data_IF_786734397241
#
_entry.id   IF_786734397241
#
_cell.length_a   1.000
_cell.length_b   1.000
_cell.length_c   1.000
_cell.angle_alpha   90.00
_cell.angle_beta   90.00
_cell.angle_gamma   90.00
#
_symmetry.space_group_name_H-M   'P 1'
#
loop_
_entity.id
_entity.type
_entity.pdbx_description
1 polymer ?
#
# COMPACT_ATOMS: atom_id res chain seq x y z
N UNK A 1 5.52 -15.57 32.78
CA UNK A 1 4.69 -14.68 32.62
C UNK A 1 6.00 -13.80 31.54
N UNK A 2 5.67 -13.58 30.35
CA UNK A 2 6.30 -12.92 29.54
C UNK A 2 6.73 -11.72 30.14
N UNK A 3 7.83 -10.91 30.37
CA UNK A 3 8.12 -9.53 30.24
C UNK A 3 7.91 -8.69 29.66
N UNK A 4 6.84 -7.93 30.06
CA UNK A 4 6.11 -7.08 29.14
C UNK A 4 6.20 -5.31 29.54
N UNK A 5 6.75 -5.01 28.39
CA UNK A 5 6.68 -2.79 28.71
C UNK A 5 5.60 -2.43 28.39
N UNK A 6 4.92 -1.45 29.05
CA UNK A 6 4.03 -0.23 28.33
C UNK A 6 4.48 0.81 27.61
N UNK A 7 4.35 0.61 26.13
CA UNK A 7 4.36 2.14 25.54
C UNK A 7 3.27 3.56 25.41
N UNK A 8 3.60 4.41 25.65
CA UNK A 8 2.71 5.23 25.49
C UNK A 8 3.10 6.38 24.61
N UNK A 9 1.88 6.77 23.93
CA UNK A 9 1.82 7.62 22.10
C UNK A 9 1.37 8.77 22.64
N UNK A 10 2.19 10.08 22.68
CA UNK A 10 2.51 11.00 22.67
C UNK A 10 2.25 11.85 21.23
N UNK A 11 1.21 12.97 21.12
CA UNK A 11 0.17 13.32 21.81
C UNK A 11 -0.81 12.44 22.02
N UNK A 12 -1.52 11.45 21.64
CA UNK A 12 -2.70 10.83 21.22
C UNK A 12 -2.82 10.50 22.30
N UNK A 13 -2.07 10.23 23.83
CA UNK A 13 -2.49 9.90 25.36
C UNK A 13 -2.98 7.93 24.99
N UNK A 14 -3.00 7.23 24.17
CA UNK A 14 -2.67 5.65 23.17
C UNK A 14 -1.83 5.00 24.17
N UNK A 15 -2.22 3.96 25.15
CA UNK A 15 -0.62 3.12 25.77
C UNK A 15 -1.49 1.40 25.37
N UNK A 16 -0.53 0.56 25.09
CA UNK A 16 -0.33 -0.66 24.43
C UNK A 16 0.62 -1.36 25.16
N UNK A 17 1.06 -2.68 25.59
CA UNK A 17 1.59 -3.56 26.01
C UNK A 17 2.88 -4.03 24.80
N UNK A 18 4.06 -4.14 25.10
CA UNK A 18 5.01 -4.55 24.23
C UNK A 18 5.83 -5.59 24.82
N UNK A 19 5.86 -7.26 24.08
CA UNK A 19 6.18 -8.59 24.67
C UNK A 19 7.86 -8.54 24.14
N UNK A 20 8.65 -8.80 25.59
CA UNK A 20 9.67 -9.16 24.93
C UNK A 20 10.22 -9.40 23.69
N UNK A 21 11.11 -8.94 22.61
CA UNK A 21 11.95 -9.45 21.74
C UNK A 21 11.05 -8.51 20.37
N UNK A 22 9.52 -8.49 20.58
CA UNK A 22 8.83 -7.79 19.92
C UNK A 22 8.86 -6.19 19.33
N UNK A 23 8.51 -5.77 18.24
CA UNK A 23 9.18 -4.52 17.98
C UNK A 23 7.94 -3.45 18.41
N UNK A 24 7.74 -2.54 19.07
CA UNK A 24 6.87 -1.52 19.53
C UNK A 24 5.72 -1.36 17.66
N UNK A 25 6.46 -1.78 16.55
CA UNK A 25 5.19 -1.52 15.78
C UNK A 25 4.18 -3.08 15.47
N UNK A 26 4.88 -4.28 15.92
CA UNK A 26 4.02 -5.34 15.37
C UNK A 26 3.16 -5.25 16.99
N UNK A 27 3.43 -4.93 18.03
CA UNK A 27 2.92 -4.84 19.24
C UNK A 27 1.78 -3.46 19.41
N UNK A 28 2.09 -2.72 18.57
CA UNK A 28 0.97 -1.80 18.34
C UNK A 28 -0.27 -2.76 17.27
N UNK A 29 -0.07 -3.41 16.24
CA UNK A 29 -0.34 -3.76 14.87
C UNK A 29 -1.49 -5.46 15.93
N UNK A 30 -0.58 -6.04 16.49
CA UNK A 30 -1.03 -6.57 17.26
C UNK A 30 -2.51 -6.39 18.26
N UNK A 31 -2.42 -5.15 18.86
CA UNK A 31 -3.64 -4.61 19.35
C UNK A 31 -4.16 -3.70 18.80
N UNK A 32 -4.37 -3.73 17.61
CA UNK A 32 -5.12 -2.58 16.71
C UNK A 32 -5.10 -1.42 17.10
N UNK A 33 -4.01 -0.88 17.26
CA UNK A 33 -3.42 0.20 16.78
C UNK A 33 -2.87 0.31 15.29
N UNK A 34 -3.13 1.24 14.63
CA UNK A 34 -2.34 2.20 13.69
C UNK A 34 -1.63 3.12 13.35
N UNK A 35 -0.06 2.74 13.48
CA UNK A 35 0.95 3.79 13.33
C UNK A 35 1.42 3.81 12.11
N UNK A 36 1.68 4.92 11.60
CA UNK A 36 2.58 5.27 10.19
C UNK A 36 3.99 4.37 10.39
N UNK A 37 3.82 3.42 9.01
CA UNK A 37 4.68 2.71 8.57
C UNK A 37 4.93 2.48 6.99
N UNK A 38 5.36 2.02 6.42
CA UNK A 38 5.80 1.59 4.97
C UNK A 38 6.38 0.20 4.76
N UNK A 39 7.42 0.42 4.81
CA UNK A 39 8.29 -0.66 4.57
C UNK A 39 8.39 -2.47 5.49
N UNK A 40 8.25 -1.60 7.04
CA UNK A 40 8.45 -2.59 8.39
C UNK A 40 9.41 -3.01 8.34
N UNK A 41 10.59 -2.98 7.44
CA UNK A 41 12.06 -3.12 7.49
C UNK A 41 13.10 -2.08 7.90
N UNK A 42 12.29 -1.06 8.50
CA UNK A 42 13.73 0.23 8.42
C UNK A 42 14.50 0.87 7.34
N UNK A 43 13.74 1.12 6.27
CA UNK A 43 14.27 1.50 4.93
C UNK A 43 13.64 3.00 4.54
N UNK A 44 12.11 2.82 4.99
CA UNK A 44 11.50 4.20 4.47
C UNK A 44 11.78 5.25 5.57
N UNK A 45 11.58 5.37 6.62
CA UNK A 45 11.51 6.42 7.08
C UNK A 45 10.04 6.65 7.87
N UNK A 46 9.59 6.03 7.33
CA UNK A 46 8.08 5.98 7.51
C UNK A 46 6.90 6.04 9.13
N UNK A 47 7.95 5.25 10.17
CA UNK A 47 7.89 4.51 10.99
C UNK A 47 8.89 5.47 12.33
N UNK A 48 8.76 6.51 11.57
CA UNK A 48 10.49 7.55 12.74
C UNK A 48 9.23 8.19 13.80
N UNK A 49 9.85 7.95 14.97
CA UNK A 49 9.22 8.56 16.12
C UNK A 49 10.31 9.16 16.89
N UNK A 50 10.13 9.98 18.09
CA UNK A 50 10.85 10.56 18.80
C UNK A 50 10.65 9.86 19.92
N UNK A 51 11.59 9.08 20.86
CA UNK A 51 11.61 8.97 22.29
C UNK A 51 11.87 9.73 23.31
N UNK A 52 10.80 9.92 23.99
CA UNK A 52 10.87 10.72 25.31
C UNK A 52 11.68 9.93 26.32
N UNK A 53 11.03 9.14 26.78
CA UNK A 53 11.38 8.41 27.76
C UNK A 53 11.47 6.61 27.90
N UNK A 54 12.29 6.22 28.36
CA UNK A 54 12.63 4.58 28.70
C UNK A 54 14.18 4.15 27.64
N UNK A 55 14.22 2.97 27.27
CA UNK A 55 15.51 2.55 27.14
C UNK A 55 15.17 1.02 25.66
N UNK A 56 15.99 1.50 24.97
CA UNK A 56 15.24 0.89 23.86
C UNK A 56 16.83 0.03 23.09
N UNK A 57 16.73 -0.80 21.78
CA UNK A 57 17.56 -1.49 21.29
C UNK A 57 16.83 -1.29 20.05
N UNK A 58 17.57 -0.93 18.91
CA UNK A 58 16.78 -1.17 17.36
C UNK A 58 17.80 -2.14 16.39
N UNK A 59 16.70 -2.73 16.05
CA UNK A 59 17.27 -4.17 14.83
C UNK A 59 17.87 -3.40 13.68
N UNK A 60 18.96 -4.15 12.99
CA UNK A 60 19.36 -3.52 11.96
C UNK A 60 18.26 -2.77 10.86
N UNK A 61 18.90 -1.40 10.74
CA UNK A 61 18.37 -0.69 9.80
C UNK A 61 19.12 0.24 8.38
N UNK A 62 18.73 0.97 7.72
CA UNK A 62 19.04 1.48 6.83
C UNK A 62 19.78 3.45 7.61
N UNK A 63 21.22 3.90 7.26
CA UNK A 63 20.90 4.76 7.68
C UNK A 63 20.09 6.15 6.79
N UNK A 64 20.30 5.60 5.76
CA UNK A 64 19.15 6.76 4.92
C UNK A 64 17.58 6.48 5.57
N UNK A 65 17.13 5.65 6.59
CA UNK A 65 15.80 5.54 7.09
C UNK A 65 16.01 6.55 8.21
N UNK A 66 16.97 6.57 8.82
CA UNK A 66 17.35 6.65 10.33
C UNK A 66 19.12 7.24 10.44
N UNK A 67 19.33 8.21 10.13
CA UNK A 67 20.78 9.02 10.52
C UNK A 67 21.12 9.24 11.64
N UNK A 68 22.66 9.13 11.56
CA UNK A 68 23.40 8.98 13.09
C UNK A 68 23.03 10.37 13.83
N UNK A 69 22.47 11.45 13.20
CA UNK A 69 22.50 13.09 13.99
C UNK A 69 20.89 12.54 14.79
N UNK A 70 19.82 12.23 13.71
CA UNK A 70 18.80 11.58 14.25
C UNK A 70 18.49 11.06 15.39
N UNK A 71 19.36 9.78 15.48
CA UNK A 71 19.27 8.71 16.56
C UNK A 71 20.26 9.52 17.88
N UNK A 72 20.77 9.91 17.63
CA UNK A 72 21.86 11.01 18.61
C UNK A 72 20.61 12.08 19.26
N UNK A 73 19.95 12.51 18.59
CA UNK A 73 18.85 13.52 19.20
C UNK A 73 17.44 12.48 19.50
N UNK A 74 17.52 11.35 19.67
CA UNK A 74 16.37 10.25 20.45
C UNK A 74 15.64 10.16 19.10
N UNK A 75 15.63 10.21 18.20
CA UNK A 75 14.52 9.45 16.98
C UNK A 75 14.84 7.91 16.78
N UNK A 76 14.00 7.45 16.97
CA UNK A 76 13.89 5.64 16.56
C UNK A 76 12.57 5.61 15.35
N UNK A 77 12.83 4.02 15.17
CA UNK A 77 12.16 3.45 13.90
C UNK A 77 11.48 2.29 14.42
N UNK A 78 10.02 2.49 14.89
CA UNK A 78 8.94 1.76 15.89
C UNK A 78 9.59 0.03 14.75
N UNK A 79 9.52 0.25 13.85
CA UNK A 79 9.56 -1.11 13.09
C UNK A 79 10.71 -1.77 13.68
N UNK A 80 11.39 -1.09 14.00
CA UNK A 80 12.93 -2.05 15.14
C UNK A 80 13.02 -1.90 15.93
N UNK A 81 12.48 -0.88 16.87
CA UNK A 81 12.54 -0.66 18.08
C UNK A 81 11.96 -2.05 19.20
N UNK A 82 12.97 -2.18 20.18
CA UNK A 82 12.77 -3.42 20.85
C UNK A 82 12.96 -2.43 22.61
N UNK A 83 12.00 -2.63 23.21
CA UNK A 83 11.58 -2.12 24.37
C UNK A 83 12.52 -3.20 25.08
N UNK A 84 13.14 -2.12 26.61
CA UNK A 84 13.82 -2.85 27.35
C UNK A 84 13.34 -2.32 28.87
N UNK A 85 12.26 -1.39 28.58
CA UNK A 85 11.01 -0.62 29.94
C UNK A 85 10.41 0.23 29.34
N UNK A 86 9.84 0.40 29.94
CA UNK A 86 8.25 1.11 29.54
C UNK A 86 8.50 2.36 28.58
N UNK A 87 7.85 3.05 27.61
CA UNK A 87 8.56 3.75 27.00
C UNK A 87 7.26 5.03 26.83
N UNK A 88 7.60 6.43 26.64
CA UNK A 88 7.20 7.03 26.15
C UNK A 88 7.48 7.40 24.82
N UNK A 89 6.91 7.86 23.98
CA UNK A 89 7.29 7.81 22.37
C UNK A 89 6.62 8.97 21.88
N UNK A 90 6.75 9.94 21.19
CA UNK A 90 6.22 11.27 20.15
C UNK A 90 5.95 11.12 18.84
N UNK A 91 4.87 10.99 18.70
CA UNK A 91 4.37 10.49 17.06
C UNK A 91 4.46 11.58 15.94
N UNK A 92 5.60 11.67 15.57
CA UNK A 92 5.93 13.27 14.54
C UNK A 92 5.01 13.40 13.53
N UNK A 93 4.11 12.44 13.55
CA UNK A 93 2.84 12.23 12.45
C UNK A 93 1.43 11.74 13.28
N UNK A 94 1.01 11.67 12.85
CA UNK A 94 -0.56 10.96 13.52
C UNK A 94 -1.89 11.53 13.00
N UNK A 95 -2.65 10.66 12.35
CA UNK A 95 -3.72 10.77 11.42
C UNK A 95 -4.80 10.23 12.97
N UNK A 96 -5.58 10.97 13.33
CA UNK A 96 -7.39 10.53 14.12
C UNK A 96 -7.95 9.32 13.37
N UNK A 97 -8.18 9.91 12.17
CA UNK A 97 -8.80 8.96 11.58
C UNK A 97 -8.16 7.67 11.22
N UNK A 98 -7.05 7.76 11.05
CA UNK A 98 -6.52 6.00 10.81
C UNK A 98 -6.40 5.38 12.02
N UNK A 99 -5.87 6.45 13.54
CA UNK A 99 -6.12 5.73 14.50
C UNK A 99 -8.04 5.08 14.89
N UNK A 100 -9.19 5.38 14.79
CA UNK A 100 -9.82 5.59 14.90
C UNK A 100 -10.54 4.25 13.86
N UNK A 101 -9.89 4.53 12.59
CA UNK A 101 -9.91 2.55 11.80
C UNK A 101 -9.34 1.82 12.27
N UNK A 102 -8.56 1.55 12.84
CA UNK A 102 -7.54 1.01 13.54
C UNK A 102 -8.08 -0.39 13.36
N UNK A 103 -7.42 -1.14 12.84
CA UNK A 103 -7.63 -3.00 12.64
C UNK A 103 -6.50 -3.94 13.39
N UNK A 104 -6.92 -4.81 14.52
CA UNK A 104 -6.32 -5.83 14.91
C UNK A 104 -5.86 -6.91 13.70
N UNK A 105 -4.31 -6.89 13.88
CA UNK A 105 -3.43 -7.43 12.83
C UNK A 105 -3.59 -8.70 13.34
N UNK A 106 -3.98 -9.81 12.74
CA UNK A 106 -4.41 -11.19 12.56
C UNK A 106 -3.71 -12.72 11.68
N UNK A 107 -3.30 -13.34 12.15
CA UNK A 107 -3.22 -14.28 10.79
C UNK A 107 -4.37 -15.19 10.67
N UNK A 108 -4.56 -15.66 9.57
CA UNK A 108 -5.16 -16.29 8.31
C UNK A 108 -4.72 -17.56 7.85
N UNK A 109 -5.32 -18.36 7.73
CA UNK A 109 -4.98 -19.80 7.41
C UNK A 109 -6.05 -19.81 5.88
N UNK A 110 -4.96 -19.95 5.03
CA UNK A 110 -6.22 -20.25 3.64
C UNK A 110 -5.47 -21.06 2.56
N UNK A 111 -5.92 -20.87 1.12
CA UNK A 111 -5.23 -21.59 -0.03
C UNK A 111 -5.78 -20.34 -1.60
N UNK A 112 -4.86 -20.26 -2.21
CA UNK A 112 -4.33 -19.97 -3.18
C UNK A 112 -5.32 -20.71 -4.58
N UNK A 113 -7.20 -20.18 -4.50
CA UNK A 113 -8.10 -20.60 -5.26
C UNK A 113 -7.91 -20.21 -7.19
N UNK A 114 -7.42 -19.16 -7.34
CA UNK A 114 -7.45 -18.99 -8.68
C UNK A 114 -5.87 -18.23 -9.05
N UNK A 115 -5.00 -18.60 -10.30
CA UNK A 115 -4.52 -17.85 -10.20
C UNK A 115 -4.45 -17.44 -11.86
N UNK A 116 -4.37 -16.29 -12.26
CA UNK A 116 -4.70 -15.69 -14.34
C UNK A 116 -3.40 -14.71 -14.50
N UNK A 117 -3.32 -14.66 -15.53
CA UNK A 117 -2.22 -14.26 -16.19
C UNK A 117 -3.03 -13.04 -16.94
N UNK A 118 -2.86 -11.71 -16.25
CA UNK A 118 -3.13 -10.35 -16.81
C UNK A 118 -2.36 -9.85 -17.41
N UNK A 119 -1.51 -9.85 -17.90
CA UNK A 119 -0.46 -9.27 -19.14
C UNK A 119 0.80 -10.12 -19.04
N UNK A 120 2.13 -10.00 -19.63
CA UNK A 120 3.46 -10.80 -19.72
C UNK A 120 4.06 -11.27 -18.33
N UNK A 121 3.86 -9.64 -17.62
CA UNK A 121 4.46 -9.83 -16.17
C UNK A 121 3.82 -9.47 -15.00
N UNK A 122 2.26 -9.07 -14.81
CA UNK A 122 1.18 -9.69 -14.18
C UNK A 122 0.48 -10.55 -14.01
N UNK A 123 0.19 -10.83 -12.76
CA UNK A 123 -0.63 -12.75 -12.20
C UNK A 123 -1.57 -12.06 -11.66
N UNK A 124 -3.16 -12.41 -11.78
CA UNK A 124 -4.16 -12.10 -10.35
C UNK A 124 -4.00 -13.41 -9.78
N UNK A 125 -4.59 -12.96 -7.99
CA UNK A 125 -4.79 -14.23 -7.61
C UNK A 125 -5.51 -13.89 -6.73
N UNK A 126 -6.34 -14.87 -6.64
CA UNK A 126 -7.63 -15.31 -5.59
C UNK A 126 -7.48 -16.50 -4.82
N UNK A 127 -7.25 -15.85 -3.17
CA UNK A 127 -6.88 -16.50 -1.93
C UNK A 127 -8.39 -16.52 -1.27
N UNK A 128 -8.80 -18.03 -1.13
CA UNK A 128 -9.79 -18.29 0.11
C UNK A 128 -9.22 -18.37 1.65
N UNK A 129 -9.66 -17.75 2.00
CA UNK A 129 -9.44 -17.30 3.89
C UNK A 129 -9.96 -18.78 4.40
N UNK A 130 -9.74 -19.44 5.39
CA UNK A 130 -10.50 -20.45 6.48
C UNK A 130 -11.32 -19.35 7.37
N UNK A 131 -11.33 -18.14 7.84
CA UNK A 131 -12.45 -17.44 8.07
C UNK A 131 -12.25 -15.89 7.78
N UNK A 132 -13.34 -15.18 7.78
CA UNK A 132 -13.31 -13.82 7.72
C UNK A 132 -12.41 -13.13 7.82
N UNK A 133 -11.61 -12.12 7.19
CA UNK A 133 -10.74 -10.55 7.15
C UNK A 133 -11.48 -9.62 7.35
N UNK A 134 -11.85 -8.58 8.74
CA UNK A 134 -11.79 -6.94 8.37
C UNK A 134 -10.45 -6.55 7.81
N UNK A 135 -11.22 -5.41 6.46
CA UNK A 135 -9.91 -4.34 6.44
C UNK A 135 -10.76 -3.44 5.35
N UNK A 136 -9.96 -2.29 5.10
CA UNK A 136 -10.16 -1.20 4.59
C UNK A 136 -9.27 -1.14 3.08
N UNK A 137 -10.56 -0.53 2.19
CA UNK A 137 -9.65 -0.93 0.96
C UNK A 137 -9.02 0.37 0.56
N UNK A 138 -7.55 -0.57 0.21
CA UNK A 138 -6.46 0.10 -0.12
C UNK A 138 -5.26 -0.91 0.65
N UNK A 139 -5.65 -1.07 2.16
CA UNK A 139 -5.10 -2.14 2.71
C UNK A 139 -4.33 -3.18 1.96
N UNK A 140 -3.13 -3.61 2.81
CA UNK A 140 -2.27 -4.94 1.99
C UNK A 140 -2.50 -6.23 3.59
N UNK A 141 -1.62 -7.07 2.84
CA UNK A 141 -1.41 -8.36 3.73
C UNK A 141 -0.02 -8.91 3.42
N UNK A 142 0.75 -9.55 4.52
CA UNK A 142 1.87 -10.30 4.42
C UNK A 142 1.31 -11.39 3.90
N UNK A 143 1.99 -12.24 2.73
CA UNK A 143 1.65 -13.76 2.17
C UNK A 143 2.75 -14.68 2.11
N UNK A 144 2.55 -15.46 2.62
CA UNK A 144 3.74 -16.72 3.24
C UNK A 144 3.13 -18.16 2.09
N UNK A 145 3.87 -18.27 1.58
CA UNK A 145 3.63 -19.48 0.66
C UNK A 145 5.09 -20.51 1.26
N UNK A 146 4.79 -21.43 1.36
CA UNK A 146 6.04 -22.85 0.77
C UNK A 146 5.76 -23.27 -0.58
N UNK A 147 7.36 -22.86 -1.49
CA UNK A 147 7.37 -23.74 -2.92
C UNK A 147 6.95 -25.35 -2.86
N UNK A 148 6.98 -25.45 -3.70
CA UNK A 148 6.89 -27.14 -4.45
C UNK A 148 8.46 -27.37 -3.98
N UNK A 149 9.50 -26.67 -4.06
CA UNK A 149 10.64 -26.99 -3.60
C UNK A 149 10.77 -27.16 -1.89
N UNK A 150 9.86 -26.47 -1.28
CA UNK A 150 10.02 -26.62 0.15
C UNK A 150 10.42 -25.16 0.90
N UNK A 151 10.29 -24.38 -0.13
CA UNK A 151 11.06 -22.84 0.17
C UNK A 151 9.60 -22.04 0.69
N UNK A 152 10.34 -21.24 2.02
CA UNK A 152 9.20 -20.75 2.01
C UNK A 152 9.10 -18.90 1.99
N UNK A 153 8.61 -18.60 1.04
CA UNK A 153 8.59 -17.01 1.03
C UNK A 153 7.64 -16.21 1.57
N UNK A 154 7.78 -15.35 2.15
CA UNK A 154 7.13 -14.14 2.39
C UNK A 154 6.73 -12.74 1.69
N UNK A 155 5.78 -12.15 1.20
CA UNK A 155 5.66 -11.09 0.56
C UNK A 155 4.49 -10.16 0.85
N UNK A 156 4.59 -9.21 1.00
CA UNK A 156 3.57 -7.37 0.80
C UNK A 156 2.54 -7.56 -0.32
N UNK A 157 1.35 -7.84 -0.42
CA UNK A 157 0.20 -7.87 -1.66
C UNK A 157 -1.10 -6.73 -0.98
N UNK A 158 -1.36 -5.63 -1.62
CA UNK A 158 -2.51 -5.27 -0.99
C UNK A 158 -3.60 -5.88 -2.02
N UNK A 159 -4.62 -5.81 -1.24
CA UNK A 159 -6.10 -6.44 -1.70
C UNK A 159 -6.52 -5.86 -3.04
N UNK A 160 -7.15 -6.25 -3.57
CA UNK A 160 -7.45 -5.70 -5.04
C UNK A 160 -8.99 -6.03 -4.75
N UNK A 161 -9.54 -6.53 -3.91
CA UNK A 161 -10.79 -6.90 -3.69
C UNK A 161 -11.92 -5.55 -2.52
N UNK A 162 -12.69 -5.93 -2.59
CA UNK A 162 -13.48 -4.67 -1.67
C UNK A 162 -13.89 -5.65 -0.04
N UNK A 163 -13.90 -4.79 1.28
CA UNK A 163 -14.20 -4.96 2.23
C UNK A 163 -14.96 -5.99 2.33
N UNK A 164 -16.09 -5.78 1.72
CA UNK A 164 -17.05 -6.52 1.72
C UNK A 164 -16.96 -8.32 1.33
N UNK A 165 -16.34 -8.43 0.95
CA UNK A 165 -15.33 -9.78 0.21
C UNK A 165 -14.54 -10.42 1.26
N UNK A 166 -14.73 -10.73 2.70
CA UNK A 166 -14.05 -10.84 3.51
C UNK A 166 -12.99 -12.19 3.86
N UNK A 167 -13.44 -12.89 2.92
CA UNK A 167 -13.11 -14.61 2.95
C UNK A 167 -12.25 -14.80 1.45
N UNK A 168 -12.49 -13.73 0.47
CA UNK A 168 -12.01 -14.40 -0.98
C UNK A 168 -11.26 -12.87 -1.01
N UNK A 169 -9.68 -13.02 -0.92
CA UNK A 169 -9.02 -12.01 -1.35
C UNK A 169 -8.45 -11.99 -2.59
N UNK A 170 -8.49 -10.79 -3.43
CA UNK A 170 -7.75 -11.06 -4.53
C UNK A 170 -6.86 -10.10 -4.43
N UNK A 171 -5.75 -9.88 -5.42
CA UNK A 171 -4.34 -9.67 -5.62
C UNK A 171 -3.59 -9.35 -6.91
N UNK A 172 -2.96 -8.11 -6.87
CA UNK A 172 -2.71 -7.67 -8.52
C UNK A 172 -0.95 -7.69 -8.40
N UNK A 173 -0.45 -9.06 -9.05
CA UNK A 173 1.56 -9.17 -8.56
C UNK A 173 2.03 -8.93 -9.39
N UNK A 174 2.62 -8.15 -10.10
CA UNK A 174 3.58 -8.11 -11.01
C UNK A 174 4.71 -8.95 -10.90
N UNK A 175 5.57 -9.05 -11.70
CA UNK A 175 6.73 -9.97 -11.93
C UNK A 175 8.10 -9.08 -12.35
N UNK A 176 8.86 -9.35 -11.36
CA UNK A 176 10.25 -8.79 -11.26
C UNK A 176 11.01 -9.74 -11.30
N UNK A 177 12.33 -9.89 -12.53
CA UNK A 177 13.00 -11.07 -12.55
C UNK A 177 14.07 -11.92 -11.53
N UNK A 178 14.34 -11.03 -10.38
CA UNK A 178 14.54 -11.80 -9.22
C UNK A 178 13.87 -11.80 -8.29
N UNK A 179 12.72 -11.54 -8.57
CA UNK A 179 11.17 -12.05 -7.31
C UNK A 179 11.03 -13.50 -6.74
N UNK A 180 11.66 -13.59 -5.85
CA UNK A 180 11.27 -15.26 -5.64
C UNK A 180 10.06 -15.55 -5.88
N UNK A 181 9.03 -14.64 -5.36
CA UNK A 181 7.85 -14.67 -4.88
C UNK A 181 7.00 -15.00 -6.45
N UNK A 182 7.06 -14.01 -7.11
CA UNK A 182 6.49 -13.64 -8.63
C UNK A 182 7.05 -14.96 -9.56
N UNK A 183 8.61 -15.06 -9.58
CA UNK A 183 8.91 -16.31 -10.28
C UNK A 183 8.29 -17.70 -9.77
N UNK A 184 7.88 -17.90 -8.94
CA UNK A 184 7.61 -18.82 -8.52
C UNK A 184 5.96 -19.13 -9.01
N UNK A 185 5.52 -18.43 -9.08
CA UNK A 185 4.02 -17.89 -9.60
C UNK A 185 4.07 -18.06 -10.78
N UNK A 186 4.93 -17.99 -11.48
CA UNK A 186 4.88 -17.81 -13.57
C UNK A 186 5.80 -18.90 -13.63
N UNK A 187 6.54 -19.34 -13.13
CA UNK A 187 6.90 -20.84 -13.29
C UNK A 187 6.72 -22.20 -13.03
N UNK A 188 5.40 -22.04 -12.15
CA UNK A 188 4.55 -22.88 -11.61
C UNK A 188 4.90 -23.64 -10.39
N UNK A 189 5.89 -22.90 -9.47
CA UNK A 189 6.48 -23.74 -8.53
C UNK A 189 4.90 -23.46 -7.45
N UNK A 190 4.66 -22.16 -7.42
CA UNK A 190 3.67 -21.79 -6.80
C UNK A 190 1.90 -22.20 -7.81
N UNK A 191 0.91 -22.97 -7.50
CA UNK A 191 0.15 -23.30 -8.18
C UNK A 191 -1.18 -23.17 -6.92
N UNK A 192 -2.57 -23.53 -8.01
CA UNK A 192 -3.96 -22.89 -7.24
C UNK A 192 -3.69 -24.53 -6.40
N UNK A 193 -4.32 -24.43 -4.91
CA UNK A 193 -4.26 -25.46 -3.87
C UNK A 193 -3.40 -25.20 -3.08
N UNK A 194 -2.07 -24.23 -3.22
CA UNK A 194 -1.26 -24.18 -1.93
C UNK A 194 -1.67 -23.37 -1.20
N UNK A 195 -1.43 -24.30 0.15
CA UNK A 195 -1.26 -23.54 1.40
C UNK A 195 -0.64 -22.19 1.74
N UNK A 196 -1.61 -21.07 2.13
CA UNK A 196 -0.87 -19.98 2.83
C UNK A 196 -0.85 -19.47 3.74
N UNK A 197 0.00 -18.64 4.43
CA UNK A 197 -0.68 -18.15 5.73
C UNK A 197 -0.65 -16.56 5.58
N UNK A 198 -1.81 -15.86 5.73
CA UNK A 198 -1.82 -14.33 5.33
C UNK A 198 -1.98 -13.80 6.98
N UNK A 199 -1.31 -12.84 6.55
CA UNK A 199 -0.58 -11.81 8.25
C UNK A 199 -1.45 -10.07 7.99
N UNK A 200 -2.64 -10.02 8.76
CA UNK A 200 -2.71 -8.22 8.25
C UNK A 200 -3.85 -8.13 9.01
N UNK A 201 -4.56 -7.28 8.77
CA UNK A 201 -4.26 -6.13 7.52
C UNK A 201 -3.38 -4.97 7.83
N UNK A 202 -3.08 -4.27 6.85
CA UNK A 202 -1.56 -3.66 7.15
C UNK A 202 -2.30 -2.03 6.26
N UNK A 203 -1.59 -0.62 6.79
CA UNK A 203 -1.41 -0.15 5.49
C UNK A 203 -2.65 1.01 6.02
N UNK A 204 -1.87 2.32 5.88
CA UNK A 204 -2.75 3.36 6.09
C UNK A 204 -3.20 4.31 4.71
N UNK A 205 -3.16 3.95 3.68
CA UNK A 205 -3.52 4.00 2.16
C UNK A 205 -4.39 3.75 1.91
N UNK A 206 -6.11 4.03 3.02
CA UNK A 206 -6.93 3.49 2.37
C UNK A 206 -7.66 4.59 2.04
N UNK A 207 -9.33 4.45 1.19
CA UNK A 207 -10.02 5.07 1.03
C UNK A 207 -10.76 5.86 2.53
N UNK A 208 -11.08 6.98 2.26
CA UNK A 208 -11.50 8.00 2.77
C UNK A 208 -13.12 8.52 2.91
N UNK A 209 -13.80 8.06 3.78
CA UNK A 209 -15.13 7.81 3.37
C UNK A 209 -16.06 9.68 3.95
N UNK A 210 -17.37 10.16 3.51
CA UNK A 210 -17.66 11.03 3.80
C UNK A 210 -16.66 12.25 3.41
N UNK A 211 -16.36 12.55 2.46
CA UNK A 211 -15.20 13.38 1.97
C UNK A 211 -16.23 14.34 1.00
N UNK A 212 -15.58 15.73 0.98
CA UNK A 212 -16.01 16.54 -0.30
C UNK A 212 -14.96 16.69 -1.50
N UNK A 213 -15.11 17.00 -2.47
CA UNK A 213 -14.52 17.16 -3.64
C UNK A 213 -13.93 16.02 -4.20
N UNK A 214 -13.54 16.13 -5.50
CA UNK A 214 -13.02 15.17 -6.42
C UNK A 214 -11.94 13.83 -5.97
N UNK A 215 -12.49 12.38 -6.26
CA UNK A 215 -11.22 11.65 -5.90
C UNK A 215 -10.62 11.17 -6.68
N UNK A 216 -9.54 11.35 -6.32
CA UNK A 216 -8.43 11.00 -7.45
C UNK A 216 -7.15 9.86 -7.31
N UNK A 217 -7.30 8.89 -8.24
CA UNK A 217 -7.05 7.78 -8.50
C UNK A 217 -5.86 7.69 -9.07
N UNK A 218 -4.66 7.13 -8.76
CA UNK A 218 -3.11 7.10 -9.63
C UNK A 218 -2.35 5.93 -9.52
N UNK A 219 -2.87 4.74 -9.93
CA UNK A 219 -2.24 3.66 -10.42
C UNK A 219 -1.29 3.58 -11.28
N UNK A 220 0.22 2.66 -11.27
CA UNK A 220 0.55 2.39 -12.23
C UNK A 220 0.91 0.43 -11.79
N UNK A 221 0.99 0.01 -12.75
CA UNK A 221 1.31 -1.84 -13.25
C UNK A 221 0.76 -2.04 -12.15
N UNK A 222 1.67 -3.24 -10.85
CA UNK A 222 0.56 -3.95 -10.19
C UNK A 222 0.32 -2.82 -8.79
N UNK A 223 0.43 -1.23 -9.13
CA UNK A 223 -0.19 -0.40 -7.97
C UNK A 223 -1.91 -0.06 -8.63
N UNK A 224 -2.02 -1.17 -9.37
CA UNK A 224 -3.97 -0.97 -9.58
C UNK A 224 -4.32 -2.08 -8.55
N UNK A 225 -3.97 -2.81 -7.89
CA UNK A 225 -4.42 -3.45 -6.70
C UNK A 225 -5.24 -2.59 -5.45
N UNK A 226 -4.19 -1.96 -4.75
CA UNK A 226 -5.13 -1.28 -3.70
C UNK A 226 -6.17 -0.42 -4.46
N UNK A 227 -5.65 0.37 -5.61
CA UNK A 227 -6.62 1.56 -6.65
C UNK A 227 -7.52 1.11 -7.14
N UNK A 228 -8.24 -0.53 -7.30
CA UNK A 228 -9.16 -1.24 -8.06
C UNK A 228 -10.08 -1.41 -6.48
N UNK A 229 -9.08 -1.70 -5.80
CA UNK A 229 -10.53 -1.56 -4.56
C UNK A 229 -10.83 -0.37 -4.24
N UNK A 230 -10.24 0.48 -3.49
CA UNK A 230 -10.88 1.96 -3.36
C UNK A 230 -11.73 2.66 -4.15
N UNK A 231 -11.34 2.13 -6.03
CA UNK A 231 -12.71 2.87 -6.50
C UNK A 231 -13.93 1.88 -6.34
N UNK A 232 -13.87 0.48 -6.56
CA UNK A 232 -14.84 -0.35 -6.39
C UNK A 232 -15.83 -0.10 -5.13
N UNK A 233 -15.32 -0.30 -4.58
CA UNK A 233 -15.67 -0.10 -2.60
C UNK A 233 -16.26 1.84 -2.77
N UNK A 234 -15.50 2.65 -3.18
CA UNK A 234 -16.19 4.26 -3.51
C UNK A 234 -17.70 3.75 -4.40
N UNK A 235 -17.65 2.97 -5.24
CA UNK A 235 -19.13 2.98 -6.13
C UNK A 235 -19.98 2.10 -5.50
N UNK A 236 -19.64 1.22 -4.49
CA UNK A 236 -20.18 0.51 -3.79
C UNK A 236 -20.94 1.36 -2.75
N UNK A 237 -19.90 2.32 -2.09
CA UNK A 237 -20.75 3.15 -0.99
C UNK A 237 -21.77 4.12 -1.36
N UNK A 238 -22.05 4.38 -2.63
CA UNK A 238 -22.90 5.46 -3.29
C UNK A 238 -22.73 6.47 -3.28
N UNK A 239 -21.53 6.97 -2.71
CA UNK A 239 -21.22 8.15 -3.19
C UNK A 239 -21.15 9.27 -4.55
N UNK A 240 -21.15 10.10 -4.15
CA UNK A 240 -21.36 10.93 -6.02
C UNK A 240 -20.60 11.78 -6.08
N UNK A 241 -19.02 11.63 -5.67
CA UNK A 241 -18.13 12.63 -5.92
C UNK A 241 -17.58 12.08 -6.90
N UNK A 242 -16.98 13.22 -8.00
CA UNK A 242 -15.88 12.90 -9.24
C UNK A 242 -15.12 12.09 -9.10
N UNK A 243 -15.02 10.98 -10.13
CA UNK A 243 -13.92 10.25 -9.57
C UNK A 243 -12.87 10.53 -10.76
N UNK A 244 -11.99 10.69 -11.00
CA UNK A 244 -10.51 10.72 -11.87
C UNK A 244 -9.50 9.47 -11.47
N UNK A 245 -9.71 8.55 -12.31
CA UNK A 245 -8.69 6.82 -12.69
C UNK A 245 -7.85 7.24 -13.49
N UNK A 246 -6.35 8.04 -12.94
CA UNK A 246 -5.18 7.39 -14.07
C UNK A 246 -4.58 6.14 -13.73
N UNK A 247 -4.33 5.58 -15.23
CA UNK A 247 -3.71 4.24 -14.82
C UNK A 247 -2.46 4.49 -16.19
N UNK A 248 -1.33 4.69 -15.10
CA UNK A 248 0.22 4.53 -15.78
C UNK A 248 0.34 2.92 -16.10
N UNK A 249 0.88 2.92 -17.26
CA UNK A 249 1.87 2.02 -17.82
C UNK A 249 2.80 2.34 -19.01
N UNK A 250 3.94 1.35 -19.40
CA UNK A 250 4.45 1.67 -20.40
C UNK A 250 4.06 1.57 -21.83
N UNK A 251 3.31 0.10 -22.62
CA UNK A 251 3.06 0.04 -23.65
C UNK A 251 1.60 -0.41 -23.46
N UNK A 252 0.46 -0.57 -24.47
CA UNK A 252 -0.53 -0.67 -24.62
C UNK A 252 -0.41 -2.26 -24.02
N UNK A 253 0.32 -3.32 -24.06
CA UNK A 253 0.31 -4.55 -23.76
C UNK A 253 0.40 -4.29 -22.09
N UNK A 254 0.50 -3.87 -21.38
CA UNK A 254 1.09 -3.51 -19.75
C UNK A 254 -0.49 -3.25 -18.97
N UNK A 255 -1.28 -2.57 -20.01
CA UNK A 255 -2.84 -2.83 -19.32
C UNK A 255 -3.51 -3.66 -19.26
N UNK A 256 -4.29 -4.48 -18.44
CA UNK A 256 -5.40 -4.96 -18.20
C UNK A 256 -6.66 -4.62 -17.81
N UNK A 257 -7.60 -5.29 -17.84
CA UNK A 257 -8.91 -4.71 -17.01
C UNK A 257 -9.97 -3.68 -18.09
N UNK A 258 -9.40 -3.66 -19.00
CA UNK A 258 -9.91 -2.32 -19.98
C UNK A 258 -10.95 -2.69 -20.15
N UNK A 259 -11.52 -4.18 -20.50
CA UNK A 259 -13.16 -4.28 -21.06
C UNK A 259 -14.16 -3.80 -19.79
N UNK A 260 -13.48 -4.31 -18.33
CA UNK A 260 -14.16 -4.43 -17.27
C UNK A 260 -14.26 -2.42 -16.96
N UNK A 261 -13.29 -1.93 -17.01
CA UNK A 261 -13.17 -0.92 -16.81
C UNK A 261 -14.24 0.02 -17.72
N UNK A 262 -13.91 -0.08 -18.79
CA UNK A 262 -15.02 0.53 -19.96
C UNK A 262 -16.65 0.46 -19.60
N UNK A 263 -16.72 -1.16 -19.05
CA UNK A 263 -18.29 -1.37 -18.63
C UNK A 263 -18.60 -0.43 -17.44
N UNK A 264 -17.39 -0.48 -16.34
CA UNK A 264 -17.82 0.43 -15.46
C UNK A 264 -17.68 1.99 -15.67
N UNK A 265 -17.34 2.46 -16.05
CA UNK A 265 -17.03 3.64 -16.49
C UNK A 265 -18.91 4.08 -17.36
N UNK A 266 -19.23 3.38 -17.85
CA UNK A 266 -20.41 3.27 -18.94
C UNK A 266 -21.25 2.96 -17.95
N UNK A 267 -21.02 2.53 -16.59
CA UNK A 267 -22.60 2.46 -15.60
C UNK A 267 -22.42 3.94 -14.87
N UNK A 268 -21.43 4.46 -14.75
CA UNK A 268 -21.23 5.43 -13.79
C UNK A 268 -20.21 6.73 -14.13
N UNK A 269 -21.98 7.68 -14.95
CA UNK A 269 -20.97 8.91 -14.90
C UNK A 269 -20.28 9.82 -14.32
N UNK A 270 -19.92 9.92 -13.09
CA UNK A 270 -18.93 10.20 -12.21
C UNK A 270 -17.67 9.90 -12.81
N UNK A 271 -17.42 8.88 -13.04
CA UNK A 271 -16.25 7.79 -13.21
C UNK A 271 -15.73 8.44 -14.51
N UNK A 272 -14.44 9.59 -14.69
CA UNK A 272 -13.53 9.10 -15.29
C UNK A 272 -12.56 8.59 -15.64
N UNK A 273 -12.06 7.93 -17.12
CA UNK A 273 -10.91 6.91 -17.22
C UNK A 273 -9.94 7.50 -18.12
N UNK A 274 -8.55 7.40 -17.68
CA UNK A 274 -7.08 7.71 -18.03
C UNK A 274 -6.18 7.41 -18.28
N UNK A 275 -6.28 6.63 -19.29
CA UNK A 275 -5.16 5.62 -19.14
C UNK A 275 -3.74 6.77 -20.05
N UNK A 276 -2.64 6.29 -19.58
CA UNK A 276 -1.31 6.94 -19.97
C UNK A 276 -0.52 5.98 -20.05
N UNK A 277 0.36 6.27 -21.48
CA UNK A 277 1.44 5.24 -21.88
C UNK A 277 2.70 5.83 -21.93
N UNK A 278 3.81 5.66 -21.23
CA UNK A 278 4.95 6.58 -21.25
C UNK A 278 5.97 6.24 -22.59
N UNK A 279 5.66 5.02 -23.31
CA UNK A 279 6.26 4.79 -24.00
C UNK A 279 5.79 3.85 -25.72
N UNK A 280 4.56 5.26 -25.42
CA UNK A 280 3.73 5.13 -26.58
C UNK A 280 4.07 5.93 -27.89
N UNK A 281 5.21 6.81 -28.27
CA UNK A 281 5.94 7.76 -29.22
C UNK A 281 5.30 7.08 -30.54
N UNK A 282 6.17 5.93 -30.97
CA UNK A 282 5.70 5.51 -31.81
C UNK A 282 4.65 4.39 -32.36
N UNK A 283 3.71 4.70 -31.35
CA UNK A 283 1.93 3.72 -31.31
C UNK A 283 0.66 4.63 -32.06
N UNK A 284 1.04 4.81 -33.61
CA UNK A 284 -0.16 5.63 -34.35
C UNK A 284 -1.88 5.57 -33.74
N UNK A 285 -1.80 3.97 -33.10
CA UNK A 285 -2.97 3.74 -33.06
C UNK A 285 -3.69 4.22 -31.14
N UNK A 286 -2.86 4.64 -30.32
CA UNK A 286 -2.92 5.10 -28.92
C UNK A 286 -3.66 6.31 -29.12
N UNK A 287 -4.76 6.95 -28.81
CA UNK A 287 -5.83 7.81 -28.15
C UNK A 287 -5.62 8.39 -27.04
N UNK A 288 -5.38 7.12 -26.25
CA UNK A 288 -4.93 8.08 -24.93
C UNK A 288 -4.04 8.95 -24.33
N UNK A 289 -3.67 9.51 -23.08
CA UNK A 289 -2.80 9.95 -22.45
C UNK A 289 -1.28 9.71 -22.70
N UNK A 290 -0.23 10.54 -23.35
CA UNK A 290 1.26 10.25 -23.25
C UNK A 290 2.12 10.94 -22.91
N UNK A 291 3.29 9.78 -22.19
CA UNK A 291 4.37 10.37 -21.02
C UNK A 291 3.85 9.87 -19.95
N UNK A 292 4.81 10.31 -18.71
CA UNK A 292 4.18 10.42 -17.66
C UNK A 292 2.77 10.53 -16.92
N UNK A 293 2.65 9.75 -16.23
CA UNK A 293 1.01 9.97 -15.29
C UNK A 293 0.79 11.11 -14.44
N UNK A 294 2.18 11.46 -13.58
CA UNK A 294 2.07 13.00 -13.05
C UNK A 294 1.45 13.96 -13.90
N UNK A 295 2.21 14.13 -15.31
CA UNK A 295 1.87 15.08 -16.53
C UNK A 295 0.49 15.14 -16.67
N UNK A 296 -0.09 13.82 -16.96
CA UNK A 296 -1.21 13.74 -17.30
C UNK A 296 -2.22 14.25 -15.89
N UNK A 297 -1.81 13.85 -14.55
CA UNK A 297 -2.36 14.38 -14.03
C UNK A 297 -2.40 15.99 -13.44
N UNK A 298 -1.25 16.54 -13.79
CA UNK A 298 -0.78 18.20 -13.27
C UNK A 298 -1.85 18.71 -14.73
N UNK A 299 -2.24 18.21 -16.11
CA UNK A 299 -2.68 19.27 -16.91
C UNK A 299 -4.35 19.05 -16.74
N UNK A 300 -4.87 17.42 -16.26
CA UNK A 300 -6.34 17.61 -15.98
C UNK A 300 -6.49 18.21 -15.13
N UNK A 301 -5.74 18.17 -13.26
CA UNK A 301 -6.34 19.06 -12.37
C UNK A 301 -6.21 20.75 -12.94
N UNK A 302 -5.25 21.24 -13.73
CA UNK A 302 -5.09 22.52 -14.06
C UNK A 302 -6.84 22.77 -15.07
N UNK A 303 -7.10 22.11 -16.06
CA UNK A 303 -8.02 22.18 -16.63
C UNK A 303 -8.98 22.07 -15.80
N UNK A 304 -9.42 21.20 -14.86
CA UNK A 304 -10.17 21.21 -14.57
C UNK A 304 -10.60 22.40 -13.64
N UNK A 305 -9.66 23.16 -12.99
CA UNK A 305 -9.23 24.34 -11.77
C UNK A 305 -9.53 23.09 -10.70
N UNK A 306 -9.34 22.43 -10.18
CA UNK A 306 -9.06 21.57 -9.06
C UNK A 306 -7.56 22.34 -7.96
N UNK A 307 -8.10 23.05 -6.64
CA UNK A 307 -7.06 23.98 -6.36
C UNK A 307 -7.11 22.72 -5.25
N UNK A 308 -6.62 21.94 -4.50
CA UNK A 308 -6.35 20.97 -3.14
C UNK A 308 -7.65 20.70 -2.98
N UNK A 309 -8.82 20.68 -3.54
CA UNK A 309 -9.70 19.79 -3.74
C UNK A 309 -10.07 18.48 -3.76
N UNK A 310 -10.38 18.32 -2.74
CA UNK A 310 -10.49 16.87 -2.78
C UNK A 310 -9.44 15.72 -2.04
N UNK A 311 -9.62 14.69 -2.51
CA UNK A 311 -8.47 13.46 -2.11
C UNK A 311 -7.59 12.47 -2.81
N UNK A 312 -6.11 12.31 -2.88
CA UNK A 312 -5.53 11.44 -3.56
C UNK A 312 -4.91 10.64 -3.39
N UNK A 313 -5.27 9.71 -4.10
CA UNK A 313 -5.08 7.60 -3.90
C UNK A 313 -3.81 7.46 -4.49
N UNK A 314 -2.83 7.34 -4.51
CA UNK A 314 -1.56 7.08 -5.27
C UNK A 314 -0.99 5.49 -4.81
N UNK A 315 -1.02 4.59 -6.02
CA UNK A 315 -0.20 3.79 -5.79
C UNK A 315 0.71 2.58 -6.98
N UNK A 316 2.11 2.70 -6.70
CA UNK A 316 3.00 2.48 -7.55
C UNK A 316 4.53 2.13 -7.61
N UNK A 317 5.59 2.18 -8.13
CA UNK A 317 6.89 2.23 -8.22
C UNK A 317 7.20 3.93 -7.58
N UNK A 318 8.24 3.59 -7.01
CA UNK A 318 8.73 4.76 -5.82
C UNK A 318 8.85 6.25 -6.92
N UNK A 319 9.51 5.89 -7.92
CA UNK A 319 9.57 7.03 -9.52
C UNK A 319 8.52 7.94 -9.26
N UNK A 320 7.49 6.71 -9.71
CA UNK A 320 5.89 7.65 -9.71
C UNK A 320 5.56 8.52 -8.78
N UNK A 321 5.46 7.89 -7.52
CA UNK A 321 5.08 8.29 -6.35
C UNK A 321 6.12 9.68 -6.56
N UNK A 322 7.24 9.74 -6.11
CA UNK A 322 8.21 11.05 -6.40
C UNK A 322 8.08 11.62 -7.19
N UNK A 323 7.74 11.49 -8.02
CA UNK A 323 7.25 12.40 -9.01
C UNK A 323 6.26 13.04 -9.50
N UNK A 324 4.94 12.51 -8.69
CA UNK A 324 3.43 12.62 -8.43
C UNK A 324 3.37 13.80 -7.10
N UNK A 325 3.97 13.90 -6.26
CA UNK A 325 3.81 15.03 -4.87
C UNK A 325 4.35 16.35 -5.40
N UNK A 326 6.18 16.33 -5.87
CA UNK A 326 5.60 18.29 -6.35
C UNK A 326 4.78 18.63 -7.50
N UNK A 327 4.04 17.74 -7.95
CA UNK A 327 2.98 18.09 -9.05
C UNK A 327 1.59 18.81 -8.25
N UNK A 328 1.07 17.14 -6.84
CA UNK A 328 -0.08 17.52 -6.57
C UNK A 328 0.22 18.95 -5.29
N UNK A 329 1.55 18.98 -4.79
CA UNK A 329 1.20 20.43 -4.01
C UNK A 329 2.00 21.41 -5.11
N UNK A 330 2.19 21.63 -6.06
CA UNK A 330 2.22 22.55 -7.11
C UNK A 330 0.62 22.59 -7.43
N UNK A 331 -0.09 22.35 -7.39
CA UNK A 331 -2.07 22.35 -7.70
C UNK A 331 -2.62 22.30 -6.29
N UNK A 332 -2.11 22.88 -5.20
CA UNK A 332 -2.71 23.43 -3.94
C UNK A 332 -3.37 22.00 -2.86
N UNK A 333 -3.00 20.59 -3.40
CA UNK A 333 -2.75 19.43 -2.18
C UNK A 333 -2.13 19.71 -1.09
N UNK A 334 -2.82 19.75 0.46
CA UNK A 334 -1.80 19.51 1.44
C UNK A 334 -1.83 18.17 1.55
N UNK A 335 -0.75 17.71 2.69
CA UNK A 335 -0.10 16.07 2.91
C UNK A 335 -1.42 15.78 3.54
N UNK A 336 -2.38 16.46 4.06
CA UNK A 336 -3.62 15.81 4.65
C UNK A 336 -4.78 14.87 2.95
N UNK A 337 -4.49 15.23 2.24
CA UNK A 337 -5.12 14.96 1.25
C UNK A 337 -4.77 13.84 0.26
N UNK A 338 -3.66 13.58 0.51
CA UNK A 338 -2.40 13.12 -0.17
C UNK A 338 -2.09 11.61 0.30
N UNK A 339 -2.70 10.43 0.25
CA UNK A 339 -3.20 9.15 0.63
C UNK A 339 -1.93 8.37 -0.79
N UNK A 340 -0.53 7.56 -0.64
CA UNK A 340 -0.44 6.78 -1.48
C UNK A 340 0.54 5.59 -0.90
N UNK A 341 0.84 4.57 -1.57
CA UNK A 341 1.68 3.84 -0.71
C UNK A 341 2.65 3.27 -2.30
N UNK A 342 4.43 3.24 -1.80
CA UNK A 342 5.15 2.92 -2.60
C UNK A 342 5.52 1.70 -2.37
N UNK A 343 5.75 0.45 -4.00
CA UNK A 343 5.79 -0.62 -4.07
C UNK A 343 7.07 -0.61 -4.33
N UNK A 344 7.97 -0.84 -2.80
CA UNK A 344 9.65 -1.15 -3.08
C UNK A 344 10.03 -2.96 -2.84
N UNK A 345 10.73 -2.85 -3.85
CA UNK A 345 11.69 -4.27 -4.08
C UNK A 345 12.25 -4.32 -3.35
N UNK A 346 12.04 -5.75 -2.42
CA UNK A 346 13.35 -5.90 -1.24
C UNK A 346 14.68 -6.07 -1.25
N UNK A 347 15.60 -5.19 -0.75
CA UNK A 347 16.63 -5.09 -1.09
C UNK A 347 17.85 -6.23 -1.84
N UNK A 348 17.63 -6.32 -3.24
CA UNK A 348 18.36 -7.43 -4.06
C UNK A 348 18.99 -6.40 -5.29
N UNK A 349 17.70 -6.01 -5.72
CA UNK A 349 17.80 -5.57 -7.04
C UNK A 349 17.81 -4.13 -7.15
N UNK A 350 19.08 -3.49 -7.38
CA UNK A 350 19.70 -2.27 -7.73
C UNK A 350 18.93 -2.52 -9.35
N UNK A 351 18.01 -1.23 -9.85
CA UNK A 351 17.71 -1.62 -11.16
C UNK A 351 19.30 -1.02 -12.10
N UNK A 352 19.44 -2.37 -13.40
CA UNK A 352 20.57 -1.42 -13.62
C UNK A 352 19.97 -0.60 -14.93
N UNK A 353 20.52 0.44 -14.79
CA UNK A 353 20.21 2.13 -15.99
C UNK A 353 20.10 1.22 -16.99
#
# INVERSE_FOLDING_TARGET
MSETHTVRLSPVGVEFEVENGETVLNAAFRQGIALPHGCKEGQCSACKSVLLEGEVDMLKYSTFALNDMEKESGHVLLCRCIAYSDLEVELLNYDEEILAKAIAVKTYKGRIARIEQLTHDIRGIEIELGSPMKFWAGQYVDITVTTQKGETITRSFSMANTPDQTQKLSFIIKKYPEGKFSGELDSGGIRAGAEVTVVGPYGTCFRRDERQGPLILVGAGSGMSPIWSILNDHLKSGEKRPVYFFYGARTRNDLFYLDRIAELVGNHSDVTFIPVLSHANDDAEWQGERGFVHQSVDAMLKQLAVDGQGDVHACGPPPMIDALQPVLFMNGFETERIFFDKFTTSAGATPAL
#
